data_IF_369679315821
#
_entry.id   IF_369679315821
#
_cell.length_a   1.000
_cell.length_b   1.000
_cell.length_c   1.000
_cell.angle_alpha   90.00
_cell.angle_beta   90.00
_cell.angle_gamma   90.00
#
_symmetry.space_group_name_H-M   'P 1'
#
loop_
_entity.id
_entity.type
_entity.pdbx_description
1 polymer ?
#
# COMPACT_ATOMS: atom_id res chain seq x y z
N UNK A 1 13.24 20.63 15.27
CA UNK A 1 12.89 19.94 14.26
C UNK A 1 12.02 19.25 14.14
N UNK A 2 10.98 19.07 13.25
CA UNK A 2 10.06 17.87 13.28
C UNK A 2 10.61 16.95 12.77
N UNK A 3 10.60 15.29 13.69
CA UNK A 3 11.11 14.26 12.81
C UNK A 3 10.25 13.87 11.49
N UNK A 4 10.67 13.71 10.12
CA UNK A 4 10.47 13.23 9.13
C UNK A 4 10.95 11.69 8.83
N UNK A 5 9.74 10.87 8.96
CA UNK A 5 9.55 9.71 8.68
C UNK A 5 9.83 9.03 7.25
N UNK A 6 10.90 8.37 6.99
CA UNK A 6 11.09 7.86 5.71
C UNK A 6 10.48 6.66 5.33
N UNK A 7 9.17 6.56 4.57
CA UNK A 7 8.38 5.55 4.26
C UNK A 7 9.78 4.70 3.37
N UNK A 8 9.56 3.20 3.73
CA UNK A 8 10.53 2.29 3.44
C UNK A 8 10.38 2.35 1.82
N UNK A 9 11.62 1.63 0.88
CA UNK A 9 11.12 1.32 -0.33
C UNK A 9 11.11 -0.39 -0.56
N UNK A 10 10.04 -0.65 -0.77
CA UNK A 10 9.20 -2.53 -0.46
C UNK A 10 10.13 -3.03 -1.30
N UNK A 11 10.92 -2.98 -2.38
CA UNK A 11 11.33 -3.68 -3.31
C UNK A 11 12.59 -3.91 -2.05
N UNK A 12 13.48 -3.23 -1.94
CA UNK A 12 14.64 -3.02 -1.36
C UNK A 12 14.12 -3.99 -0.23
N UNK A 13 12.93 -3.69 0.77
CA UNK A 13 12.89 -4.55 1.47
C UNK A 13 12.61 -6.47 0.99
N UNK A 14 12.29 -6.96 0.25
CA UNK A 14 12.07 -7.63 -0.02
C UNK A 14 13.19 -8.02 -0.78
N UNK A 15 14.63 -7.37 -1.33
CA UNK A 15 15.03 -8.42 -2.23
C UNK A 15 16.40 -8.52 -0.91
N UNK A 16 16.28 -7.99 0.24
CA UNK A 16 17.82 -7.93 1.41
C UNK A 16 16.98 -9.04 2.53
N UNK A 17 15.64 -9.29 2.61
CA UNK A 17 14.90 -10.50 3.07
C UNK A 17 14.33 -9.83 4.25
N UNK A 18 14.10 -8.49 4.54
CA UNK A 18 14.30 -7.43 5.92
C UNK A 18 12.66 -7.33 5.61
N UNK A 19 11.75 -7.91 5.60
CA UNK A 19 10.44 -8.00 5.59
C UNK A 19 9.96 -8.21 7.16
N UNK A 20 9.49 -7.45 7.76
CA UNK A 20 8.68 -8.42 9.26
C UNK A 20 8.03 -9.67 9.33
N UNK A 21 7.89 -10.90 10.03
CA UNK A 21 6.74 -11.43 9.75
C UNK A 21 5.10 -11.61 9.68
N UNK A 22 4.98 -9.99 10.58
CA UNK A 22 3.58 -9.74 10.26
C UNK A 22 3.33 -8.11 10.26
N UNK A 23 2.66 -7.75 9.26
CA UNK A 23 2.39 -6.33 9.39
C UNK A 23 0.94 -5.65 9.89
N UNK A 24 1.01 -4.86 10.67
CA UNK A 24 -0.38 -4.23 11.47
C UNK A 24 -0.71 -2.99 11.38
N UNK A 25 -2.12 -2.92 11.41
CA UNK A 25 -3.08 -1.75 10.92
C UNK A 25 -2.18 -0.73 12.24
N UNK A 26 -2.20 0.36 12.70
CA UNK A 26 -2.35 1.26 13.80
C UNK A 26 -3.24 0.66 14.65
N UNK A 27 -4.48 0.30 14.37
CA UNK A 27 -5.67 -0.29 15.52
C UNK A 27 -5.46 -1.58 15.81
N UNK A 28 -4.04 -2.16 15.17
CA UNK A 28 -3.79 -3.53 15.59
C UNK A 28 -4.24 -4.66 14.52
N UNK A 29 -4.87 -4.70 13.74
CA UNK A 29 -5.38 -5.25 12.66
C UNK A 29 -4.24 -5.89 12.21
N UNK A 30 -4.56 -7.18 11.76
CA UNK A 30 -2.68 -7.69 11.18
C UNK A 30 -3.44 -7.38 9.57
N UNK A 31 -2.54 -7.35 8.96
CA UNK A 31 -2.72 -7.07 7.75
C UNK A 31 -2.20 -7.61 6.30
N UNK A 32 -1.15 -8.36 6.79
CA UNK A 32 -0.23 -9.26 5.90
C UNK A 32 0.68 -9.83 6.97
N UNK A 33 1.02 -11.67 6.51
CA UNK A 33 1.86 -12.32 7.18
C UNK A 33 2.98 -12.55 5.66
N UNK A 34 4.30 -11.78 5.79
CA UNK A 34 5.06 -11.59 3.99
C UNK A 34 5.30 -13.21 3.77
N UNK A 35 6.39 -14.04 4.93
CA UNK A 35 6.45 -14.84 4.50
C UNK A 35 5.46 -16.00 4.44
N UNK A 36 4.11 -16.08 4.52
CA UNK A 36 3.21 -17.20 4.34
C UNK A 36 2.73 -17.41 3.00
N UNK A 37 1.58 -17.97 2.68
CA UNK A 37 0.65 -18.25 1.68
C UNK A 37 -0.10 -17.62 1.07
N UNK A 38 -0.61 -17.34 0.24
CA UNK A 38 -1.86 -16.25 -0.40
C UNK A 38 -2.74 -16.18 0.51
N UNK A 39 -3.02 -18.30 1.00
CA UNK A 39 -3.90 -18.27 1.48
C UNK A 39 -4.12 -17.64 3.13
N UNK A 40 -2.98 -17.13 3.99
CA UNK A 40 -2.52 -16.63 5.24
C UNK A 40 -2.41 -14.99 4.69
N UNK A 41 -2.92 -14.20 3.99
CA UNK A 41 -2.70 -12.98 3.77
C UNK A 41 -4.33 -12.36 3.77
N UNK A 42 -4.14 -11.65 5.31
CA UNK A 42 -6.14 -10.84 5.84
C UNK A 42 -5.99 -10.10 4.21
N UNK A 43 -5.40 -9.14 3.91
CA UNK A 43 -5.35 -8.45 3.19
C UNK A 43 -5.97 -9.11 1.78
N UNK A 44 -5.80 -9.88 1.64
CA UNK A 44 -5.86 -10.69 0.20
C UNK A 44 -7.22 -11.12 0.37
N UNK A 45 -7.37 -11.99 1.52
CA UNK A 45 -8.92 -12.99 1.85
C UNK A 45 -9.99 -11.65 2.10
N UNK A 46 -9.66 -10.75 2.22
CA UNK A 46 -10.68 -9.44 2.52
C UNK A 46 -10.72 -8.99 1.80
N UNK A 47 -10.21 -9.08 0.44
CA UNK A 47 -10.06 -8.10 -0.45
C UNK A 47 -10.91 -7.48 -0.73
N UNK A 48 -11.97 -8.06 -0.64
CA UNK A 48 -13.43 -7.89 -1.65
C UNK A 48 -14.72 -6.84 -0.54
N UNK A 49 -14.28 -7.13 0.56
CA UNK A 49 -15.21 -6.07 1.77
C UNK A 49 -14.26 -5.52 2.48
N UNK A 50 -12.89 -5.27 3.04
CA UNK A 50 -12.45 -4.43 3.17
C UNK A 50 -12.02 -3.13 2.21
N UNK A 51 -12.41 -2.14 3.02
CA UNK A 51 -12.23 -0.72 1.98
C UNK A 51 -10.83 0.14 2.80
N UNK A 52 -10.20 1.16 1.52
CA UNK A 52 -9.39 1.91 2.27
C UNK A 52 -9.93 3.57 1.78
N UNK A 53 -9.39 4.17 2.86
CA UNK A 53 -9.77 5.67 2.86
C UNK A 53 -8.31 6.87 3.16
N UNK A 54 -8.47 7.55 2.37
CA UNK A 54 -6.70 8.63 2.89
C UNK A 54 -6.92 9.43 4.18
N UNK A 55 -6.03 8.89 4.84
CA UNK A 55 -5.48 9.43 6.06
C UNK A 55 -4.25 10.54 6.33
N UNK A 56 -4.18 11.21 5.04
CA UNK A 56 -3.02 12.27 4.73
C UNK A 56 -3.45 13.69 4.21
N UNK A 57 -2.72 14.62 4.67
CA UNK A 57 -2.88 15.98 3.61
C UNK A 57 -1.80 15.77 3.05
N UNK A 58 -1.40 17.08 2.14
CA UNK A 58 -0.32 17.14 0.92
C UNK A 58 0.43 18.25 1.97
N UNK A 59 1.53 18.22 1.83
CA UNK A 59 2.87 19.84 2.47
C UNK A 59 2.97 20.55 1.25
N UNK A 60 3.85 21.83 1.27
CA UNK A 60 4.05 22.12 0.35
C UNK A 60 5.15 21.73 -0.34
N UNK A 61 6.20 20.38 0.26
CA UNK A 61 7.45 19.74 -0.30
C UNK A 61 6.02 18.22 -1.16
N UNK A 62 6.14 18.28 -2.41
CA UNK A 62 5.66 16.90 -3.19
C UNK A 62 6.17 15.84 -2.46
N UNK A 63 6.92 15.01 -1.82
CA UNK A 63 7.57 14.54 -1.47
C UNK A 63 7.09 14.05 -0.34
N UNK A 64 6.71 14.96 0.85
CA UNK A 64 6.23 14.72 2.21
C UNK A 64 4.61 14.95 2.55
N UNK A 65 3.99 14.24 3.59
CA UNK A 65 2.33 14.18 3.45
C UNK A 65 2.50 14.45 4.79
N UNK A 66 1.27 14.85 5.15
CA UNK A 66 1.33 15.06 7.04
C UNK A 66 0.01 13.96 6.91
N UNK A 67 0.00 12.78 8.26
CA UNK A 67 -1.02 11.90 8.53
C UNK A 67 -2.09 12.81 9.25
N UNK A 68 -2.86 12.99 9.42
CA UNK A 68 -4.35 13.49 9.85
C UNK A 68 -4.52 13.23 10.99
N UNK A 69 -4.68 11.77 11.51
CA UNK A 69 -4.71 11.68 12.56
C UNK A 69 -3.61 11.69 14.06
N UNK A 70 -2.43 11.77 13.50
CA UNK A 70 -1.37 11.90 14.06
C UNK A 70 -0.48 13.26 13.96
N UNK A 71 -0.60 13.67 12.93
CA UNK A 71 0.17 15.03 12.77
C UNK A 71 1.69 14.91 12.09
N UNK A 72 2.40 13.64 11.97
CA UNK A 72 3.35 12.82 11.58
C UNK A 72 3.43 13.56 10.05
N UNK A 73 4.64 13.98 9.75
CA UNK A 73 5.21 13.88 8.52
C UNK A 73 6.05 12.92 7.79
N UNK A 74 5.24 12.25 7.02
CA UNK A 74 5.86 10.88 6.16
C UNK A 74 6.26 11.47 4.80
N UNK A 75 7.76 10.95 4.60
CA UNK A 75 8.10 11.33 3.27
C UNK A 75 7.61 9.71 2.53
N UNK A 76 7.24 10.15 1.28
CA UNK A 76 7.00 8.92 0.66
C UNK A 76 7.82 8.57 -0.64
N UNK A 77 8.81 9.92 -0.76
CA UNK A 77 9.57 9.73 -2.25
C UNK A 77 8.85 9.58 -3.35
N UNK A 78 9.46 9.17 -4.32
CA UNK A 78 9.05 8.59 -5.64
C UNK A 78 8.82 7.42 -6.56
N UNK A 79 8.44 6.88 -5.59
CA UNK A 79 7.84 5.39 -5.28
C UNK A 79 6.63 5.65 -6.10
N UNK A 80 6.31 4.56 -7.55
CA UNK A 80 5.14 4.97 -8.52
C UNK A 80 4.50 4.41 -7.81
N UNK A 81 4.34 3.19 -7.17
CA UNK A 81 3.30 2.49 -6.95
C UNK A 81 2.86 3.17 -5.86
N UNK A 82 3.31 3.30 -4.75
CA UNK A 82 3.17 3.81 -3.73
C UNK A 82 2.21 5.20 -3.89
N UNK A 83 2.53 6.07 -4.97
CA UNK A 83 2.33 7.25 -5.11
C UNK A 83 0.71 7.30 -6.12
N UNK A 84 0.66 5.76 -6.44
CA UNK A 84 -0.40 5.46 -7.54
C UNK A 84 -1.38 5.04 -6.77
N UNK A 85 -0.87 4.21 -5.55
CA UNK A 85 -2.08 3.33 -4.67
C UNK A 85 -2.47 4.51 -3.90
N UNK A 86 -1.76 5.75 -3.31
CA UNK A 86 -2.31 6.65 -2.40
C UNK A 86 -2.63 7.62 -3.19
N UNK A 87 -2.34 8.00 -4.33
CA UNK A 87 -3.70 8.87 -5.37
C UNK A 87 -5.21 8.33 -6.16
N UNK A 88 -4.98 6.97 -6.16
CA UNK A 88 -5.86 6.52 -6.64
C UNK A 88 -6.76 6.52 -5.44
N UNK A 89 -6.44 5.94 -3.98
CA UNK A 89 -7.32 6.05 -3.10
C UNK A 89 -7.98 7.40 -2.63
N UNK A 90 -7.08 8.33 -2.74
CA UNK A 90 -7.66 9.73 -2.10
C UNK A 90 -8.21 10.83 -3.22
N UNK A 91 -8.05 10.55 -4.71
CA UNK A 91 -8.78 11.36 -5.36
C UNK A 91 -9.72 10.42 -6.26
N UNK A 92 -9.57 9.14 -7.03
CA UNK A 92 -10.49 8.45 -7.76
C UNK A 92 -11.56 7.77 -6.97
N UNK A 93 -11.11 7.26 -5.96
CA UNK A 93 -12.13 5.93 -5.64
C UNK A 93 -11.95 5.75 -4.05
N UNK A 94 -12.46 7.23 -3.28
CA UNK A 94 -12.17 7.02 -1.43
C UNK A 94 -12.86 5.99 -1.48
N UNK A 95 -12.81 4.65 -0.27
CA UNK A 95 -13.86 3.91 0.29
C UNK A 95 -13.38 2.94 -0.78
N UNK A 96 -12.80 2.97 -2.02
CA UNK A 96 -12.41 1.29 -2.99
C UNK A 96 -11.90 0.09 -1.68
N UNK A 97 -12.75 -0.90 -2.33
CA UNK A 97 -11.97 -2.25 -1.90
C UNK A 97 -10.48 -2.17 -1.92
N UNK A 98 -9.67 -3.42 -1.17
CA UNK A 98 -8.68 -3.57 -1.56
C UNK A 98 -8.47 -4.13 -2.79
N UNK A 99 -9.43 -5.34 -3.23
CA UNK A 99 -9.35 -5.40 -4.88
C UNK A 99 -9.32 -4.86 -5.63
N UNK A 100 -10.32 -3.38 -5.70
CA UNK A 100 -10.49 -2.65 -6.77
C UNK A 100 -9.21 -1.61 -6.12
N UNK A 101 -7.94 -1.16 -5.39
CA UNK A 101 -7.01 -0.73 -5.32
C UNK A 101 -5.81 -1.57 -6.36
N UNK A 102 -5.63 -2.81 -6.21
CA UNK A 102 -5.03 -3.36 -7.06
C UNK A 102 -5.62 -3.59 -8.10
N UNK A 103 -6.44 -4.22 -8.54
CA UNK A 103 -6.86 -4.12 -9.87
C UNK A 103 -6.56 -2.94 -10.66
N UNK A 104 -6.72 -1.63 -10.34
CA UNK A 104 -6.73 -0.81 -11.07
C UNK A 104 -5.40 -0.03 -11.18
N UNK A 105 -4.21 -0.50 -10.33
CA UNK A 105 -2.79 -0.17 -10.34
C UNK A 105 -2.22 -1.47 -11.72
N UNK A 106 -3.31 -2.88 -11.51
CA UNK A 106 -2.77 -4.09 -12.63
C UNK A 106 -3.01 -3.47 -13.94
N UNK A 107 -4.35 -2.86 -14.17
CA UNK A 107 -4.63 -2.54 -15.24
C UNK A 107 -4.03 -1.40 -15.50
N UNK A 108 -3.51 -0.28 -15.31
CA UNK A 108 -2.89 0.58 -15.42
C UNK A 108 -0.83 0.03 -16.25
N UNK A 109 -0.50 -0.69 -15.04
CA UNK A 109 0.55 -1.21 -15.80
C UNK A 109 0.22 -2.33 -16.94
N UNK A 110 -0.62 -2.56 -17.43
CA UNK A 110 -0.89 -3.93 -18.66
C UNK A 110 -1.26 -2.44 -19.57
N UNK A 111 -1.73 -1.37 -19.53
CA UNK A 111 -2.21 -0.54 -20.57
C UNK A 111 -0.96 0.28 -20.84
N UNK A 112 0.04 0.84 -19.76
CA UNK A 112 1.21 1.45 -20.42
C UNK A 112 2.55 0.43 -20.49
N UNK A 113 2.48 -0.64 -20.32
CA UNK A 113 3.66 -1.57 -20.32
C UNK A 113 3.55 -3.05 -20.91
N UNK A 114 1.93 -3.32 -21.27
CA UNK A 114 1.43 -4.42 -22.03
C UNK A 114 1.35 -5.47 -20.82
N UNK A 115 0.78 -6.77 -21.40
CA UNK A 115 0.61 -7.71 -20.72
C UNK A 115 1.68 -8.60 -19.67
N UNK A 116 1.60 -8.91 -18.59
CA UNK A 116 3.23 -9.69 -17.68
C UNK A 116 3.37 -10.95 -18.72
N UNK A 117 4.25 -11.74 -18.32
CA UNK A 117 4.53 -12.74 -19.55
C UNK A 117 4.15 -13.53 -19.22
N UNK A 118 4.02 -13.84 -17.49
CA UNK A 118 3.42 -14.90 -17.55
C UNK A 118 2.94 -14.69 -15.85
N UNK A 119 1.97 -15.60 -15.16
CA UNK A 119 1.29 -15.96 -14.62
C UNK A 119 2.43 -15.33 -13.05
N UNK A 120 3.34 -15.79 -12.90
CA UNK A 120 4.66 -15.74 -11.79
C UNK A 120 4.81 -14.43 -11.51
N UNK A 121 5.08 -13.58 -13.15
CA UNK A 121 5.80 -12.02 -13.20
C UNK A 121 4.49 -11.18 -12.52
N UNK A 122 2.74 -11.59 -13.01
CA UNK A 122 1.74 -11.00 -12.82
C UNK A 122 1.86 -11.28 -10.97
N UNK A 123 1.70 -12.31 -10.64
CA UNK A 123 2.06 -12.82 -9.26
C UNK A 123 2.40 -12.13 -8.17
N UNK A 124 3.51 -11.80 -8.47
CA UNK A 124 5.23 -11.63 -7.78
C UNK A 124 4.85 -9.77 -8.04
N UNK A 125 4.40 -9.27 -8.95
CA UNK A 125 4.18 -7.71 -8.58
C UNK A 125 2.53 -7.37 -8.47
N UNK A 126 1.68 -8.31 -8.26
CA UNK A 126 0.33 -8.18 -7.51
C UNK A 126 0.56 -8.25 -5.69
N UNK A 127 1.54 -9.25 -5.53
CA UNK A 127 2.19 -9.17 -4.38
C UNK A 127 2.93 -7.84 -3.92
N UNK A 128 3.78 -7.26 -4.56
CA UNK A 128 4.57 -6.29 -4.55
C UNK A 128 3.44 -5.22 -3.90
N UNK A 129 2.53 -5.25 -4.72
CA UNK A 129 1.04 -4.07 -4.63
C UNK A 129 0.68 -3.98 -3.06
N UNK A 130 0.27 -5.70 -2.86
CA UNK A 130 -0.75 -5.57 -1.56
C UNK A 130 0.86 -5.41 -0.35
N UNK A 131 1.92 -5.61 -0.29
CA UNK A 131 2.89 -5.07 0.45
C UNK A 131 2.69 -3.57 0.70
N UNK A 132 2.86 -2.87 -0.45
CA UNK A 132 3.08 -1.57 -0.51
C UNK A 132 1.86 -1.16 0.16
N UNK A 133 0.42 -1.39 -0.29
CA UNK A 133 -0.35 -1.22 0.22
C UNK A 133 -0.77 -1.32 1.65
N UNK A 134 -0.38 -2.33 2.34
CA UNK A 134 -0.11 -2.64 3.56
C UNK A 134 0.37 -1.96 4.61
N UNK A 135 1.61 -1.70 3.86
CA UNK A 135 2.92 -0.17 4.48
C UNK A 135 1.85 0.89 4.62
N UNK A 136 1.32 1.49 3.89
CA UNK A 136 0.40 2.62 3.45
C UNK A 136 -0.54 2.65 4.52
N UNK A 137 -0.74 1.29 4.74
CA UNK A 137 -2.03 1.11 5.96
C UNK A 137 -1.05 1.37 7.42
N UNK A 138 -0.03 0.59 7.44
CA UNK A 138 1.16 0.39 8.69
C UNK A 138 1.51 1.61 9.23
N UNK A 139 1.33 2.79 8.00
CA UNK A 139 2.06 4.29 8.39
C UNK A 139 0.65 5.26 8.76
N UNK A 140 0.11 4.61 8.39
CA UNK A 140 -1.21 5.54 9.00
C UNK A 140 -1.88 6.44 8.19
N UNK A 141 -0.94 6.53 6.79
CA UNK A 141 -0.94 6.98 5.28
C UNK A 141 -2.91 6.42 5.03
N UNK A 142 -2.93 5.81 4.97
CA UNK A 142 -4.68 4.88 4.39
C UNK A 142 -4.96 4.32 6.05
N UNK A 143 -6.34 4.46 6.10
CA UNK A 143 -7.37 3.60 7.13
C UNK A 143 -8.00 2.87 6.14
N UNK A 144 -7.77 1.46 7.12
CA UNK A 144 -8.80 0.68 6.71
C UNK A 144 -10.03 -0.11 7.76
N UNK A 145 -10.71 0.02 6.50
CA UNK A 145 -12.91 -0.21 7.13
C UNK A 145 -12.82 -1.50 7.25
N UNK A 146 -13.76 -2.31 8.48
CA UNK A 146 -13.82 -3.74 7.87
C UNK A 146 -15.34 -3.51 7.96
N UNK A 147 -16.05 -3.50 6.97
CA UNK A 147 -17.04 -3.62 6.71
C UNK A 147 -18.04 -5.42 7.37
#
# INVERSE_FOLDING_TARGET
MEQIIEFPDILKLIEHNNLPTEIYAPDGTLLMKPYGTWGEQPLVLNRKVWRVFANYSLTNDDEIVQVNTTGQLIRVGKDVDTNEILGYVRRINPGATVEEVISAILERVIEDTGPFKNDDEFMSYAFLLYLTLAYAIHYGLLILVKD
#
